data_IF_384193143680
#
_entry.id   IF_384193143680
#
_cell.length_a   1.000
_cell.length_b   1.000
_cell.length_c   1.000
_cell.angle_alpha   90.00
_cell.angle_beta   90.00
_cell.angle_gamma   90.00
#
_symmetry.space_group_name_H-M   'P 1'
#
loop_
_entity.id
_entity.type
_entity.pdbx_description
1 polymer ?
#
# COMPACT_ATOMS: atom_id res chain seq x y z
N UNK A 1 -7.48 -8.86 11.80
CA UNK A 1 -7.85 -9.37 10.59
C UNK A 1 -8.45 -8.20 10.45
N UNK A 2 -8.30 -7.99 9.05
CA UNK A 2 -9.27 -6.27 8.37
C UNK A 2 -10.68 -6.96 7.81
N UNK A 3 -11.76 -7.36 8.86
CA UNK A 3 -12.72 -8.00 8.56
C UNK A 3 -13.95 -7.17 8.27
N UNK A 4 -13.89 -5.50 8.44
CA UNK A 4 -14.89 -4.92 8.27
C UNK A 4 -14.49 -3.81 6.99
N UNK A 5 -13.25 -3.90 6.46
CA UNK A 5 -13.30 -3.43 5.27
C UNK A 5 -13.04 -1.85 5.14
N UNK A 6 -13.34 -1.27 5.90
CA UNK A 6 -14.07 0.32 6.11
C UNK A 6 -13.22 1.21 5.98
N UNK A 7 -13.64 1.56 4.43
CA UNK A 7 -12.33 2.31 3.92
C UNK A 7 -13.15 3.56 3.85
N UNK A 8 -12.14 5.32 4.06
CA UNK A 8 -13.03 6.30 3.74
C UNK A 8 -13.36 6.75 2.27
N UNK A 9 -14.40 7.41 2.18
CA UNK A 9 -14.97 7.82 1.06
C UNK A 9 -14.28 9.15 0.21
N UNK A 10 -13.39 9.58 1.01
CA UNK A 10 -12.61 10.88 0.26
C UNK A 10 -11.83 10.15 -0.60
N UNK A 11 -11.12 11.38 -1.63
CA UNK A 11 -10.22 10.25 -2.46
C UNK A 11 -9.46 11.03 -1.85
N UNK A 12 -8.05 9.48 -1.40
CA UNK A 12 -6.63 9.83 -1.27
C UNK A 12 -5.81 9.19 -1.97
N UNK A 13 -5.14 10.19 -2.42
CA UNK A 13 -4.43 9.56 -3.80
C UNK A 13 -3.22 8.77 -3.38
N UNK A 14 -2.27 9.01 -2.46
CA UNK A 14 -0.96 8.30 -1.66
C UNK A 14 -1.33 7.66 -0.78
N UNK A 15 -1.07 6.27 -0.21
CA UNK A 15 -1.33 5.29 0.92
C UNK A 15 0.02 4.99 1.54
N UNK A 16 0.01 5.04 2.53
CA UNK A 16 0.96 4.54 3.51
C UNK A 16 0.88 3.39 4.46
N UNK A 17 1.77 2.37 3.93
CA UNK A 17 1.61 1.12 4.61
C UNK A 17 2.80 1.35 5.56
N UNK A 18 2.23 0.88 6.70
CA UNK A 18 3.10 1.10 8.32
C UNK A 18 2.75 0.43 9.38
N UNK A 19 3.55 -0.27 9.78
CA UNK A 19 4.01 -1.72 11.07
C UNK A 19 3.16 -2.81 10.56
N UNK A 20 3.45 -3.31 9.57
CA UNK A 20 2.90 -4.88 9.02
C UNK A 20 1.01 -4.75 8.97
N UNK A 21 0.54 -4.10 7.92
CA UNK A 21 -0.85 -3.49 8.43
C UNK A 21 -1.77 -5.25 8.10
N UNK A 22 -2.28 -5.79 8.30
CA UNK A 22 -3.07 -7.05 8.37
C UNK A 22 -4.23 -6.31 6.83
N UNK A 23 -3.80 -5.81 5.79
CA UNK A 23 -5.00 -5.43 4.77
C UNK A 23 -5.47 -6.58 3.02
N UNK A 24 -6.01 -6.31 3.26
CA UNK A 24 -6.87 -6.83 1.62
C UNK A 24 -6.42 -6.02 0.24
N UNK A 25 -5.26 -5.85 -0.20
CA UNK A 25 -4.54 -4.80 -0.67
C UNK A 25 -6.04 -4.38 -2.01
N UNK A 26 -6.20 -5.60 -2.28
CA UNK A 26 -7.14 -5.30 -3.65
C UNK A 26 -8.46 -4.95 -2.98
N UNK A 27 -9.00 -5.30 -2.09
CA UNK A 27 -10.25 -4.49 -1.71
C UNK A 27 -10.03 -3.16 -1.40
N UNK A 28 -8.86 -2.54 -0.75
CA UNK A 28 -8.33 -1.04 -0.43
C UNK A 28 -8.39 -0.25 -1.57
N UNK A 29 -7.87 -0.80 -2.78
CA UNK A 29 -7.29 -0.35 -4.27
C UNK A 29 -8.89 -0.20 -4.72
N UNK A 30 -10.05 -1.03 -4.86
CA UNK A 30 -10.75 -1.08 -5.47
C UNK A 30 -12.13 -0.03 -4.99
N UNK A 31 -11.72 0.38 -3.65
CA UNK A 31 -12.31 1.17 -2.58
C UNK A 31 -11.79 2.97 -2.50
N UNK A 32 -10.54 2.71 -2.44
CA UNK A 32 -9.76 4.27 -2.55
C UNK A 32 -9.58 4.43 -4.14
N UNK A 33 -9.15 3.96 -5.08
CA UNK A 33 -8.32 4.16 -6.37
C UNK A 33 -7.40 5.08 -6.05
N UNK A 34 -6.15 4.59 -5.33
CA UNK A 34 -4.92 5.84 -5.19
C UNK A 34 -4.13 5.25 -6.25
N UNK A 35 -3.40 6.72 -6.57
CA UNK A 35 -2.18 6.98 -7.69
C UNK A 35 -1.14 6.13 -7.07
N UNK A 36 -0.85 6.01 -5.97
CA UNK A 36 0.45 5.71 -5.53
C UNK A 36 -0.01 4.70 -4.03
N UNK A 37 0.90 3.81 -3.69
CA UNK A 37 1.26 2.80 -2.34
C UNK A 37 2.68 3.11 -2.24
N UNK A 38 2.53 3.29 -0.95
CA UNK A 38 4.31 3.71 -0.50
C UNK A 38 4.01 2.47 1.09
N UNK A 39 5.39 1.85 1.12
CA UNK A 39 5.60 1.14 2.27
C UNK A 39 6.88 1.39 2.79
N UNK A 40 6.52 1.57 4.76
CA UNK A 40 7.78 2.18 4.89
C UNK A 40 8.96 1.10 5.39
N UNK A 41 9.85 1.33 6.25
CA UNK A 41 10.83 0.47 6.24
C UNK A 41 10.66 -0.64 7.85
N UNK A 42 9.29 -0.48 8.57
CA UNK A 42 8.83 -1.05 9.56
C UNK A 42 8.05 -2.38 9.12
N UNK A 43 7.46 -2.37 7.84
CA UNK A 43 7.16 -3.94 7.19
C UNK A 43 7.92 -4.76 7.36
N UNK A 44 7.34 -5.98 7.43
CA UNK A 44 8.03 -7.69 7.06
C UNK A 44 8.28 -7.93 5.42
N UNK A 45 8.68 -7.84 5.13
CA UNK A 45 9.59 -8.22 4.21
C UNK A 45 8.77 -9.19 3.23
N UNK A 46 8.07 -10.28 3.64
CA UNK A 46 6.60 -10.97 3.15
C UNK A 46 5.82 -9.93 2.82
N UNK A 47 5.41 -9.30 3.42
CA UNK A 47 4.18 -8.33 3.82
C UNK A 47 4.42 -7.35 2.44
N UNK A 48 5.53 -6.91 1.89
CA UNK A 48 6.02 -5.77 1.31
C UNK A 48 6.24 -6.49 -0.24
N UNK A 49 6.80 -7.72 -0.21
CA UNK A 49 6.63 -8.42 -1.59
C UNK A 49 5.05 -8.72 -1.90
N UNK A 50 4.43 -9.78 -0.93
CA UNK A 50 3.18 -9.83 -1.60
C UNK A 50 2.35 -8.26 -1.72
N UNK A 51 2.34 -7.08 -1.14
CA UNK A 51 1.60 -6.29 -1.42
C UNK A 51 2.36 -5.49 -2.87
N UNK A 52 3.95 -5.34 -3.09
CA UNK A 52 4.78 -5.15 -4.54
C UNK A 52 4.12 -6.10 -5.46
N UNK A 53 3.50 -7.35 -5.13
CA UNK A 53 3.04 -8.65 -5.88
C UNK A 53 1.40 -8.24 -6.44
N UNK A 54 0.46 -7.14 -5.73
CA UNK A 54 -0.78 -7.03 -5.73
C UNK A 54 -0.66 -5.68 -6.29
N UNK A 55 -0.06 -4.77 -5.79
CA UNK A 55 0.17 -3.54 -6.83
C UNK A 55 0.86 -3.64 -8.54
N UNK A 56 1.40 -4.48 -8.58
CA UNK A 56 2.39 -4.77 -9.73
C UNK A 56 1.11 -5.48 -10.88
N UNK A 57 0.45 -6.41 -10.24
CA UNK A 57 -0.48 -7.20 -10.61
C UNK A 57 -2.16 -5.87 -11.37
N UNK A 58 -1.95 -5.01 -10.52
CA UNK A 58 -2.84 -3.79 -10.83
C UNK A 58 -2.53 -2.31 -11.41
N UNK A 59 -1.65 -2.45 -11.98
CA UNK A 59 -0.76 -1.52 -12.34
C UNK A 59 -0.43 -0.40 -11.47
N UNK A 60 -0.49 -0.41 -10.38
CA UNK A 60 -0.37 0.79 -9.49
C UNK A 60 1.06 0.65 -8.99
N UNK A 61 1.76 2.25 -9.19
CA UNK A 61 2.93 2.37 -8.25
C UNK A 61 3.28 2.14 -6.90
N UNK A 62 4.12 1.27 -6.78
CA UNK A 62 4.47 0.90 -5.67
C UNK A 62 6.30 1.25 -5.08
N UNK A 63 6.43 1.89 -3.74
CA UNK A 63 7.16 2.63 -3.42
C UNK A 63 7.58 1.76 -2.11
N UNK A 64 8.78 1.08 -1.88
CA UNK A 64 9.04 0.39 -0.52
C UNK A 64 10.91 1.25 -0.44
N UNK A 65 10.77 2.15 1.25
CA UNK A 65 11.93 2.87 1.71
C UNK A 65 12.72 2.04 2.04
N UNK A 66 12.56 0.31 2.70
CA UNK A 66 13.06 -0.26 2.84
C UNK A 66 14.16 -0.61 2.07
N UNK A 67 13.87 -0.18 0.87
CA UNK A 67 15.05 -1.21 -0.11
C UNK A 67 15.41 -0.12 -1.02
N UNK A 68 14.65 1.63 -1.30
CA UNK A 68 14.91 2.49 -1.84
C UNK A 68 15.10 4.10 -1.39
N UNK A 69 15.08 3.77 -0.11
CA UNK A 69 15.44 4.83 0.83
C UNK A 69 14.12 6.21 1.26
N UNK A 70 14.35 7.11 0.69
CA UNK A 70 13.04 7.82 0.77
C UNK A 70 12.44 7.40 -0.47
N UNK A 71 11.02 8.15 -0.10
CA UNK A 71 9.82 8.49 -1.23
C UNK A 71 10.25 10.11 -1.35
N UNK A 72 9.82 10.86 -2.25
CA UNK A 72 9.84 11.99 -2.78
C UNK A 72 8.67 12.61 -3.31
N UNK A 73 7.98 13.07 -2.45
CA UNK A 73 6.79 13.98 -3.46
C UNK A 73 6.75 15.35 -4.11
N UNK A 74 6.76 14.57 -5.46
CA UNK A 74 7.18 15.97 -6.48
C UNK A 74 5.80 16.33 -6.77
#
# INVERSE_FOLDING_TARGET
MDSLGVYPSEKIDIILLTNSPKVHLDRLIDSIQPIQIVADGSNYKTYVKRWDTTCTKRNIPFHYTGKKGAYIFE
#
